data_IF_620517582619
#
_entry.id   IF_620517582619
#
_cell.length_a   1.000
_cell.length_b   1.000
_cell.length_c   1.000
_cell.angle_alpha   90.00
_cell.angle_beta   90.00
_cell.angle_gamma   90.00
#
_symmetry.space_group_name_H-M   'P 1'
#
loop_
_entity.id
_entity.type
_entity.pdbx_description
1 polymer ?
#
# COMPACT_ATOMS: atom_id res chain seq x y z
N UNK A 1 16.00 -25.67 -8.89
CA UNK A 1 16.73 -24.93 -10.17
C UNK A 1 15.88 -24.78 -10.81
N UNK A 2 14.44 -24.48 -10.81
CA UNK A 2 13.50 -23.77 -12.08
C UNK A 2 13.58 -22.26 -11.47
N UNK A 3 14.02 -21.60 -9.98
CA UNK A 3 14.27 -20.23 -9.85
C UNK A 3 15.13 -19.76 -9.98
N UNK A 4 15.32 -18.16 -10.88
CA UNK A 4 16.32 -17.54 -11.13
C UNK A 4 16.72 -17.26 -9.73
N UNK A 5 18.00 -16.76 -9.63
CA UNK A 5 19.10 -16.21 -8.97
C UNK A 5 18.05 -15.40 -7.67
N UNK A 6 17.59 -14.76 -8.17
CA UNK A 6 16.40 -13.67 -7.61
C UNK A 6 15.39 -13.85 -7.37
N UNK A 7 15.01 -15.09 -8.46
CA UNK A 7 13.61 -15.94 -7.87
C UNK A 7 12.82 -16.04 -6.84
N UNK A 8 11.64 -15.48 -7.01
CA UNK A 8 10.69 -15.27 -5.69
C UNK A 8 9.44 -16.65 -6.12
N UNK A 9 9.40 -17.58 -4.83
CA UNK A 9 8.04 -18.17 -5.10
C UNK A 9 6.99 -18.17 -3.96
N UNK A 10 5.84 -18.09 -4.29
CA UNK A 10 4.64 -17.91 -3.29
C UNK A 10 4.02 -19.31 -3.57
N UNK A 11 3.68 -19.21 -2.03
CA UNK A 11 2.66 -20.94 -1.51
C UNK A 11 1.60 -20.57 -0.53
N UNK A 12 0.55 -21.16 -1.70
CA UNK A 12 -0.41 -20.82 -0.15
C UNK A 12 -0.98 -22.10 0.28
N UNK A 13 -1.42 -21.90 1.08
CA UNK A 13 -2.18 -23.10 2.23
C UNK A 13 -2.57 -23.11 3.80
N UNK A 14 -3.42 -23.63 3.85
CA UNK A 14 -4.61 -23.62 5.08
C UNK A 14 -3.67 -24.05 6.24
N UNK A 15 -4.37 -24.06 7.68
CA UNK A 15 -3.76 -23.91 9.09
C UNK A 15 -3.46 -25.67 8.57
N UNK A 16 -3.81 -26.26 7.72
CA UNK A 16 -3.85 -27.79 8.23
C UNK A 16 -2.49 -28.27 8.18
N UNK A 17 -1.81 -27.78 7.19
CA UNK A 17 -0.21 -28.62 6.24
C UNK A 17 0.78 -27.29 6.78
N UNK A 18 0.29 -25.57 7.09
CA UNK A 18 1.22 -24.97 7.39
C UNK A 18 2.73 -24.77 7.95
N UNK A 19 2.77 -25.80 8.96
CA UNK A 19 4.10 -25.70 10.18
C UNK A 19 4.40 -26.62 9.37
N UNK A 20 4.03 -28.08 8.58
CA UNK A 20 4.91 -29.05 7.95
C UNK A 20 5.25 -28.06 6.72
N UNK A 21 4.49 -27.72 5.36
CA UNK A 21 4.86 -26.94 4.63
C UNK A 21 6.15 -25.85 4.89
N UNK A 22 6.10 -25.08 6.00
CA UNK A 22 6.80 -24.16 6.58
C UNK A 22 8.47 -24.59 6.60
N UNK A 23 8.52 -26.11 7.23
CA UNK A 23 9.72 -26.63 7.57
C UNK A 23 10.10 -27.73 6.18
N UNK A 24 9.67 -27.99 5.32
CA UNK A 24 9.62 -28.56 4.43
C UNK A 24 10.55 -27.52 3.52
N UNK A 25 9.92 -26.28 3.19
CA UNK A 25 10.55 -25.04 2.42
C UNK A 25 11.79 -24.71 2.71
N UNK A 26 11.77 -24.61 4.47
CA UNK A 26 13.12 -24.26 4.99
C UNK A 26 14.06 -25.19 4.92
N UNK A 27 14.08 -26.37 4.61
CA UNK A 27 15.24 -27.93 4.08
C UNK A 27 15.23 -27.68 2.61
N UNK A 28 14.33 -26.83 1.99
CA UNK A 28 14.42 -26.87 0.48
C UNK A 28 15.54 -26.01 0.21
N UNK A 29 14.62 -24.31 0.56
CA UNK A 29 15.61 -23.15 0.23
C UNK A 29 15.93 -22.66 1.83
N UNK A 30 16.34 -22.88 2.43
CA UNK A 30 17.27 -22.18 3.98
C UNK A 30 16.02 -21.35 4.26
N UNK A 31 16.01 -21.55 6.01
CA UNK A 31 15.96 -20.70 6.51
C UNK A 31 15.99 -19.08 6.51
N UNK A 32 17.31 -18.74 5.93
CA UNK A 32 17.87 -17.35 5.85
C UNK A 32 16.82 -16.73 4.74
N UNK A 33 16.59 -17.78 3.51
CA UNK A 33 15.73 -17.59 1.67
C UNK A 33 14.48 -17.50 2.44
N UNK A 34 13.68 -17.50 3.76
CA UNK A 34 12.51 -17.22 4.17
C UNK A 34 12.64 -15.17 4.13
N UNK A 35 11.15 -15.11 3.32
CA UNK A 35 10.89 -13.45 3.15
C UNK A 35 9.89 -13.37 3.82
N UNK A 36 8.83 -14.10 4.22
CA UNK A 36 7.88 -13.60 5.17
C UNK A 36 6.86 -14.53 4.52
N UNK A 37 5.25 -14.36 5.44
CA UNK A 37 4.24 -14.83 5.38
C UNK A 37 3.50 -13.90 5.27
N UNK A 38 2.39 -13.87 3.77
CA UNK A 38 1.40 -12.93 3.59
C UNK A 38 -0.03 -14.18 4.55
N UNK A 39 -0.68 -13.55 5.43
CA UNK A 39 -1.94 -13.68 5.93
C UNK A 39 -2.98 -12.88 5.04
N UNK A 40 -3.89 -14.16 4.58
CA UNK A 40 -5.01 -13.66 3.58
C UNK A 40 -6.41 -13.62 4.47
N UNK A 41 -6.75 -12.39 4.95
CA UNK A 41 -7.81 -12.72 5.34
C UNK A 41 -8.97 -12.66 4.47
N UNK A 42 -9.53 -14.17 4.41
CA UNK A 42 -10.74 -14.47 3.44
C UNK A 42 -11.96 -14.72 3.55
N UNK A 43 -12.58 -14.70 4.90
CA UNK A 43 -13.80 -14.91 5.57
C UNK A 43 -14.42 -13.96 6.07
N UNK A 44 -15.66 -13.94 6.06
CA UNK A 44 -16.77 -12.87 6.10
C UNK A 44 -17.58 -14.07 7.06
N UNK A 45 -17.83 -15.37 7.76
CA UNK A 45 -18.33 -15.99 7.93
C UNK A 45 -18.87 -16.21 9.44
N UNK A 46 -20.16 -15.62 9.77
CA UNK A 46 -20.76 -15.06 11.02
C UNK A 46 -21.33 -16.81 11.88
N UNK A 47 -20.50 -17.69 11.37
CA UNK A 47 -20.83 -18.95 11.97
C UNK A 47 -20.40 -19.44 13.48
N UNK A 48 -20.62 -19.37 14.31
CA UNK A 48 -20.06 -19.51 15.40
C UNK A 48 -19.19 -20.77 16.34
N UNK A 49 -18.22 -20.78 16.27
CA UNK A 49 -17.95 -22.13 16.15
C UNK A 49 -16.33 -21.37 17.34
N UNK A 50 -15.85 -22.58 18.83
CA UNK A 50 -15.09 -22.40 19.08
C UNK A 50 -13.98 -21.05 18.84
N UNK A 51 -13.33 -21.54 17.56
CA UNK A 51 -12.41 -20.02 17.33
C UNK A 51 -12.71 -20.46 15.30
N UNK A 52 -13.22 -19.36 14.92
CA UNK A 52 -13.23 -19.02 13.70
C UNK A 52 -12.61 -18.72 12.64
N UNK A 53 -11.92 -19.43 12.14
CA UNK A 53 -10.46 -19.60 11.00
C UNK A 53 -11.03 -18.40 9.79
N UNK A 54 -10.66 -17.52 9.80
CA UNK A 54 -10.76 -16.15 8.24
C UNK A 54 -9.68 -16.36 7.77
N UNK A 55 -8.89 -17.14 7.78
CA UNK A 55 -7.56 -16.53 7.16
C UNK A 55 -7.29 -17.58 6.61
N UNK A 56 -6.28 -17.55 5.34
CA UNK A 56 -5.39 -18.90 4.85
C UNK A 56 -3.91 -18.14 4.77
N UNK A 57 -3.03 -19.08 4.61
CA UNK A 57 -1.19 -17.89 4.48
C UNK A 57 -0.93 -18.42 2.84
N UNK A 58 0.06 -17.35 2.53
CA UNK A 58 1.02 -17.74 1.55
C UNK A 58 2.30 -17.40 2.15
N UNK A 59 2.63 -17.97 1.92
CA UNK A 59 4.44 -18.65 1.89
C UNK A 59 5.52 -17.68 1.29
N UNK A 60 6.24 -16.91 1.84
CA UNK A 60 6.95 -16.45 0.69
C UNK A 60 8.89 -16.42 1.12
N UNK A 61 9.04 -17.44 -0.24
CA UNK A 61 10.53 -17.61 -0.26
C UNK A 61 11.43 -16.99 -1.67
N UNK A 62 12.51 -17.06 -1.71
CA UNK A 62 13.42 -16.41 -2.68
C UNK A 62 14.50 -17.76 -2.79
N UNK A 63 15.06 -17.55 -3.75
CA UNK A 63 16.61 -18.29 -3.75
C UNK A 63 17.72 -17.88 -3.28
N UNK A 64 17.82 -16.70 -3.19
CA UNK A 64 18.62 -15.98 -2.70
C UNK A 64 18.12 -14.31 -1.91
N UNK A 65 18.31 -14.78 -0.77
CA UNK A 65 17.51 -13.01 -0.45
C UNK A 65 18.49 -11.89 -0.42
N UNK A 66 19.77 -11.78 -0.82
CA UNK A 66 21.13 -11.18 -0.95
C UNK A 66 20.49 -10.08 -2.23
N UNK A 67 19.65 -10.58 -3.08
CA UNK A 67 19.64 -10.73 -4.70
C UNK A 67 18.14 -9.96 -4.37
N UNK A 68 17.53 -9.73 -3.55
CA UNK A 68 16.21 -9.60 -3.17
C UNK A 68 16.25 -7.70 -3.34
N UNK A 69 15.78 -7.32 -4.33
CA UNK A 69 15.44 -5.79 -4.02
C UNK A 69 15.07 -5.47 -2.92
N UNK A 70 15.84 -4.59 -1.98
CA UNK A 70 15.31 -4.20 -0.48
C UNK A 70 13.66 -3.51 -0.78
N UNK A 71 13.03 -3.48 -1.30
CA UNK A 71 11.98 -2.47 -1.29
C UNK A 71 10.98 -3.25 -2.35
N UNK A 72 9.82 -3.94 -1.97
CA UNK A 72 9.16 -4.25 -3.19
C UNK A 72 8.12 -2.84 -3.43
N UNK A 73 7.54 -2.28 -4.77
CA UNK A 73 6.89 -1.64 -5.34
C UNK A 73 6.10 -1.99 -6.35
N UNK A 74 4.57 -1.69 -5.57
CA UNK A 74 3.82 -2.01 -6.79
C UNK A 74 3.29 -0.67 -7.43
N UNK A 75 2.24 -1.29 -8.51
CA UNK A 75 1.51 -0.33 -9.44
C UNK A 75 0.90 0.50 -8.96
N UNK A 76 0.76 0.54 -8.13
CA UNK A 76 0.53 2.37 -7.14
C UNK A 76 0.91 3.33 -7.75
N UNK A 77 2.30 2.65 -7.91
CA UNK A 77 3.61 3.83 -8.33
C UNK A 77 3.07 4.51 -9.72
N UNK A 78 1.73 3.81 -10.50
CA UNK A 78 1.04 4.66 -11.80
C UNK A 78 0.37 5.46 -11.13
N UNK A 79 -0.79 5.57 -10.06
CA UNK A 79 -1.55 6.46 -9.40
C UNK A 79 -0.44 7.56 -8.77
N UNK A 80 0.51 6.96 -8.07
CA UNK A 80 1.13 8.12 -7.81
C UNK A 80 2.37 8.70 -8.97
N UNK A 81 2.69 8.06 -10.06
CA UNK A 81 3.32 8.79 -11.15
C UNK A 81 2.44 9.40 -11.98
N UNK A 82 1.04 9.18 -11.98
CA UNK A 82 -0.04 10.55 -12.47
C UNK A 82 0.04 11.44 -11.75
N UNK A 83 -0.13 11.39 -10.19
CA UNK A 83 -0.22 12.41 -9.11
C UNK A 83 0.94 13.36 -9.13
N UNK A 84 2.25 13.09 -9.26
CA UNK A 84 3.24 13.34 -9.62
C UNK A 84 3.01 14.62 -11.06
N UNK A 85 3.13 13.57 -11.99
CA UNK A 85 3.10 14.56 -13.03
C UNK A 85 2.03 15.50 -13.94
N UNK A 86 0.70 14.69 -13.12
CA UNK A 86 0.27 15.99 -13.55
C UNK A 86 -0.05 17.24 -12.09
N UNK A 87 1.10 16.89 -10.86
CA UNK A 87 1.45 18.28 -10.10
C UNK A 87 2.60 18.93 -10.95
N UNK A 88 3.46 18.45 -11.97
CA UNK A 88 4.01 19.28 -12.31
C UNK A 88 3.66 20.34 -13.40
N UNK A 89 2.99 19.53 -14.02
CA UNK A 89 2.42 20.30 -15.01
C UNK A 89 1.34 21.42 -15.02
N UNK A 90 0.77 21.13 -13.71
CA UNK A 90 -0.30 22.69 -12.97
C UNK A 90 0.92 23.64 -12.68
N UNK A 91 1.97 23.11 -12.02
CA UNK A 91 3.31 23.78 -11.26
C UNK A 91 3.88 24.65 -12.52
N UNK A 92 4.07 24.13 -13.57
CA UNK A 92 4.15 24.81 -14.79
C UNK A 92 3.64 25.98 -15.20
N UNK A 93 2.36 25.63 -14.95
CA UNK A 93 1.11 26.60 -16.09
C UNK A 93 0.47 27.88 -14.16
N UNK A 94 0.84 27.12 -13.24
CA UNK A 94 -0.16 28.31 -12.20
C UNK A 94 0.87 28.39 -10.83
N UNK A 95 0.44 29.89 -10.64
CA UNK A 95 1.20 29.82 -9.27
C UNK A 95 -0.36 29.87 -7.84
N UNK A 96 0.03 29.79 -6.88
CA UNK A 96 -0.78 30.29 -5.10
C UNK A 96 -1.77 29.75 -5.85
N UNK A 97 -2.82 30.17 -5.60
CA UNK A 97 -4.54 30.25 -5.22
C UNK A 97 -5.31 29.40 -6.51
N UNK A 98 -4.42 30.10 -7.88
CA UNK A 98 -5.01 29.75 -9.15
C UNK A 98 -4.28 27.99 -9.10
N UNK A 99 -3.07 27.76 -8.85
CA UNK A 99 -2.47 26.33 -8.84
C UNK A 99 -3.73 25.23 -8.24
N UNK A 100 -3.76 25.95 -6.94
CA UNK A 100 -4.98 24.81 -5.59
C UNK A 100 -5.99 24.95 -6.35
N UNK A 101 -6.53 26.10 -6.85
CA UNK A 101 -8.37 25.62 -8.16
C UNK A 101 -7.87 25.05 -8.76
N UNK A 102 -6.88 24.88 -10.22
CA UNK A 102 -6.56 24.18 -11.15
C UNK A 102 -6.45 22.47 -10.59
N UNK A 103 -5.64 22.62 -9.22
CA UNK A 103 -5.65 21.26 -8.85
C UNK A 103 -6.88 20.55 -8.21
N UNK A 104 -7.56 21.31 -7.53
CA UNK A 104 -9.07 21.02 -6.93
C UNK A 104 -10.00 20.47 -8.06
N UNK A 105 -9.90 21.32 -9.08
CA UNK A 105 -11.10 20.95 -10.38
C UNK A 105 -10.43 19.27 -10.61
N UNK A 106 -9.02 19.07 -10.95
CA UNK A 106 -8.92 18.03 -11.67
C UNK A 106 -8.73 16.93 -10.59
N UNK A 107 -8.53 17.43 -9.05
CA UNK A 107 -8.85 16.31 -8.42
C UNK A 107 -10.25 15.76 -8.45
N UNK A 108 -11.33 16.55 -8.41
CA UNK A 108 -12.56 16.38 -7.93
C UNK A 108 -13.12 15.45 -9.44
N UNK A 109 -12.54 15.86 -10.35
CA UNK A 109 -12.98 14.59 -11.82
C UNK A 109 -12.14 13.26 -11.74
N UNK A 110 -10.83 13.29 -10.87
CA UNK A 110 -10.45 12.25 -10.86
C UNK A 110 -10.48 11.28 -9.82
N UNK A 111 -10.99 11.57 -8.42
CA UNK A 111 -11.20 11.09 -7.08
C UNK A 111 -11.01 9.41 -7.11
N UNK A 112 -12.11 9.04 -8.45
CA UNK A 112 -12.88 7.93 -8.54
C UNK A 112 -11.34 6.36 -8.71
N UNK A 113 -10.72 7.24 -9.31
CA UNK A 113 -9.23 6.44 -10.15
C UNK A 113 -8.38 6.58 -9.38
N UNK A 114 -8.36 7.28 -8.06
CA UNK A 114 -7.13 7.72 -6.97
C UNK A 114 -6.68 6.08 -5.93
N UNK A 115 -8.29 5.69 -5.99
CA UNK A 115 -7.80 4.41 -5.02
C UNK A 115 -7.56 5.09 -3.72
N UNK A 116 -6.29 4.35 -2.79
CA UNK A 116 -5.62 5.17 -1.61
C UNK A 116 -5.01 6.15 -1.53
N UNK A 117 -4.72 6.59 -2.24
CA UNK A 117 -4.30 8.06 -3.12
C UNK A 117 -5.17 9.25 -2.98
N UNK A 118 -6.41 8.82 -2.80
CA UNK A 118 -7.38 9.90 -2.86
C UNK A 118 -7.26 11.28 -1.82
N UNK A 119 -6.45 10.43 -0.57
CA UNK A 119 -6.39 11.40 0.42
C UNK A 119 -5.25 12.84 -0.02
N UNK A 120 -4.66 12.52 -1.34
CA UNK A 120 -3.78 13.55 -1.78
C UNK A 120 -4.47 14.76 -2.60
N UNK A 121 -5.35 15.74 -1.41
CA UNK A 121 -5.78 17.18 -1.67
C UNK A 121 -5.79 18.09 -2.15
N UNK A 122 -4.25 18.39 -2.24
CA UNK A 122 -3.67 19.88 -1.78
C UNK A 122 -2.40 19.74 -2.90
N UNK A 123 -1.97 21.01 -3.52
CA UNK A 123 -0.81 21.01 -4.60
C UNK A 123 -0.32 22.58 -3.42
N UNK A 124 1.11 22.57 -3.64
CA UNK A 124 2.44 23.90 -3.69
C UNK A 124 3.08 23.63 -4.98
N UNK A 125 4.12 24.66 -4.76
CA UNK A 125 5.41 24.27 -5.36
C UNK A 125 6.47 23.32 -4.94
N UNK A 126 6.21 22.22 -4.03
CA UNK A 126 6.73 21.28 -3.55
C UNK A 126 6.45 20.03 -4.52
N UNK A 127 5.55 20.08 -4.80
CA UNK A 127 4.21 19.49 -5.25
C UNK A 127 2.88 18.78 -4.93
N UNK A 128 2.30 17.82 -5.04
CA UNK A 128 1.02 16.91 -4.35
C UNK A 128 1.07 16.41 -3.38
N UNK A 129 0.39 17.00 -1.94
CA UNK A 129 0.41 16.72 -1.03
C UNK A 129 -0.84 16.61 0.32
N UNK A 130 -0.74 15.51 1.49
CA UNK A 130 -2.14 15.44 2.48
C UNK A 130 -1.32 16.26 3.37
N UNK A 131 -2.20 16.33 4.17
CA UNK A 131 -1.80 16.72 5.85
C UNK A 131 -1.76 15.80 6.74
N UNK A 132 -0.92 15.59 7.66
CA UNK A 132 -0.94 14.18 8.52
C UNK A 132 -0.50 14.90 9.99
N UNK A 133 -0.94 14.38 10.88
CA UNK A 133 -0.96 14.22 12.26
C UNK A 133 0.19 13.48 12.71
N UNK A 134 1.00 13.46 12.07
CA UNK A 134 2.15 12.44 12.53
C UNK A 134 3.55 13.07 13.42
N UNK A 135 3.21 14.69 13.34
CA UNK A 135 3.81 15.60 14.18
C UNK A 135 3.90 15.21 15.56
N UNK A 136 2.38 14.19 16.40
CA UNK A 136 2.00 14.44 17.70
C UNK A 136 3.01 12.54 18.09
N UNK A 137 3.20 12.22 18.98
CA UNK A 137 3.94 10.84 19.50
C UNK A 137 2.44 9.73 19.63
N UNK A 138 1.78 9.16 19.82
CA UNK A 138 0.60 8.63 20.53
C UNK A 138 1.61 7.99 21.10
N UNK A 139 0.79 7.40 22.82
CA UNK A 139 1.31 6.67 23.84
C UNK A 139 2.69 6.62 24.15
N UNK A 140 3.94 7.44 23.47
CA UNK A 140 5.03 7.94 24.12
C UNK A 140 5.25 9.51 24.08
N UNK A 141 5.64 9.97 25.71
CA UNK A 141 6.00 11.55 25.88
C UNK A 141 7.04 12.15 24.66
N UNK A 142 6.67 12.88 24.07
CA UNK A 142 7.66 13.60 23.12
C UNK A 142 8.15 14.98 23.59
N UNK A 143 8.52 15.87 22.68
CA UNK A 143 9.08 17.04 22.87
C UNK A 143 8.12 17.97 22.72
N UNK A 144 8.06 18.99 24.09
CA UNK A 144 7.67 20.28 24.82
C UNK A 144 8.34 21.25 23.65
N UNK A 145 7.88 21.85 23.18
CA UNK A 145 8.24 23.41 22.50
C UNK A 145 6.90 24.25 21.89
N UNK A 146 6.99 25.76 21.66
CA UNK A 146 5.90 26.30 21.48
C UNK A 146 6.05 26.47 20.02
N UNK A 147 5.20 26.16 19.00
CA UNK A 147 5.71 26.76 17.77
C UNK A 147 4.87 27.71 17.58
N UNK A 148 4.63 29.05 17.12
CA UNK A 148 4.24 30.52 17.01
C UNK A 148 3.46 30.28 15.98
N UNK A 149 1.73 30.10 15.28
CA UNK A 149 1.49 30.29 14.14
C UNK A 149 1.74 31.56 13.16
N UNK A 150 2.66 31.67 12.57
CA UNK A 150 2.41 32.33 11.45
C UNK A 150 1.50 33.98 11.52
N UNK A 151 0.15 34.05 11.48
CA UNK A 151 -0.76 35.17 11.66
C UNK A 151 -0.82 35.50 12.47
N UNK A 152 -1.61 34.50 14.23
CA UNK A 152 -2.23 35.10 15.13
C UNK A 152 -1.01 35.66 16.14
N UNK A 153 0.19 34.91 15.62
CA UNK A 153 1.43 35.02 16.43
C UNK A 153 0.97 34.82 17.68
N UNK A 154 0.40 33.34 18.12
CA UNK A 154 0.29 32.76 19.51
C UNK A 154 0.76 31.58 19.36
N UNK A 155 1.19 30.81 20.69
CA UNK A 155 1.36 29.53 20.46
C UNK A 155 0.33 28.70 20.26
N UNK A 156 0.81 27.86 18.80
CA UNK A 156 0.07 26.59 18.30
C UNK A 156 -0.67 25.64 19.68
N UNK A 157 -1.67 24.67 19.21
CA UNK A 157 -1.77 24.29 20.15
C UNK A 157 -0.91 22.91 19.96
N UNK A 158 -0.49 22.16 21.67
CA UNK A 158 0.60 21.63 21.60
C UNK A 158 -0.30 20.22 21.19
N UNK A 159 0.22 19.05 20.82
CA UNK A 159 -0.07 17.92 21.25
C UNK A 159 -0.36 17.32 22.45
N UNK A 160 -1.23 16.22 22.84
CA UNK A 160 -1.14 15.85 24.34
C UNK A 160 0.16 15.36 24.63
N UNK A 161 0.86 14.62 23.94
CA UNK A 161 1.77 13.65 24.66
C UNK A 161 3.44 14.45 23.95
N UNK A 162 3.13 15.34 23.57
CA UNK A 162 4.38 16.51 22.95
C UNK A 162 4.23 16.36 21.58
N UNK A 163 5.02 16.59 21.22
CA UNK A 163 6.17 16.64 19.11
C UNK A 163 6.74 15.32 19.34
N UNK A 164 6.70 14.80 18.16
CA UNK A 164 7.31 13.70 18.05
C UNK A 164 9.20 13.82 17.42
N UNK A 165 9.36 15.18 16.84
CA UNK A 165 10.44 15.58 16.67
C UNK A 165 11.17 16.35 17.59
N UNK A 166 12.44 16.98 17.42
CA UNK A 166 13.22 17.93 17.85
C UNK A 166 12.51 19.24 17.83
N UNK A 167 12.77 20.24 18.58
CA UNK A 167 12.41 21.62 17.88
C UNK A 167 13.51 22.12 17.01
N UNK A 168 14.74 21.78 16.82
CA UNK A 168 15.53 21.92 15.82
C UNK A 168 15.07 21.70 14.31
N UNK A 169 14.46 20.00 14.56
CA UNK A 169 14.02 19.28 13.50
C UNK A 169 12.67 20.39 13.10
N UNK A 170 11.90 20.34 13.72
CA UNK A 170 10.80 21.01 13.82
C UNK A 170 10.40 22.45 13.03
N UNK A 171 11.73 23.40 13.84
CA UNK A 171 12.26 24.56 12.87
C UNK A 171 12.59 24.08 11.30
N UNK A 172 13.48 23.44 10.90
CA UNK A 172 14.09 22.84 9.37
C UNK A 172 12.51 22.88 8.81
N UNK A 173 11.60 22.36 8.79
CA UNK A 173 10.21 21.86 8.01
C UNK A 173 9.53 22.89 8.06
N UNK A 174 9.30 23.92 8.91
CA UNK A 174 8.73 25.17 9.21
C UNK A 174 9.48 26.09 8.16
N UNK A 175 10.37 26.16 7.99
CA UNK A 175 11.39 26.95 7.53
C UNK A 175 11.68 26.51 5.88
N UNK A 176 11.22 24.90 5.76
CA UNK A 176 11.20 24.47 4.37
C UNK A 176 10.03 24.65 3.99
N UNK A 177 8.83 25.25 4.87
CA UNK A 177 7.71 25.46 4.22
C UNK A 177 6.65 24.13 4.07
N UNK A 178 7.09 22.77 5.39
CA UNK A 178 6.63 21.84 5.56
C UNK A 178 5.49 21.52 6.23
N UNK A 179 5.46 22.43 7.31
CA UNK A 179 3.98 22.62 7.88
C UNK A 179 3.09 23.42 7.60
N UNK A 180 1.68 22.82 7.96
CA UNK A 180 0.31 23.23 7.90
C UNK A 180 -0.26 23.96 9.07
N UNK A 181 -0.06 24.83 9.03
CA UNK A 181 -1.01 25.83 9.70
C UNK A 181 -2.00 25.80 9.71
N UNK A 182 -3.45 25.49 11.20
CA UNK A 182 -4.22 25.68 10.93
C UNK A 182 -4.99 27.13 10.57
N UNK A 183 -6.54 27.87 10.21
CA UNK A 183 -6.53 28.96 10.15
C UNK A 183 -6.40 29.72 11.64
N UNK A 184 -6.03 29.23 12.67
CA UNK A 184 -5.68 29.61 13.95
C UNK A 184 -4.76 28.97 15.01
N UNK A 185 -4.14 29.28 16.03
CA UNK A 185 -3.34 28.65 16.59
C UNK A 185 -4.35 27.57 17.63
N UNK A 186 -5.86 27.17 17.66
CA UNK A 186 -6.44 26.40 18.58
C UNK A 186 -6.14 24.83 17.54
N UNK A 187 -6.30 24.49 16.77
CA UNK A 187 -5.76 23.41 15.45
C UNK A 187 -4.11 23.07 16.18
N UNK A 188 -4.15 21.76 16.18
CA UNK A 188 -2.72 21.03 15.72
C UNK A 188 -2.14 21.41 14.57
N UNK A 189 -1.30 21.89 14.36
CA UNK A 189 -0.14 21.63 13.54
C UNK A 189 0.12 20.42 12.33
N UNK A 190 0.14 19.99 11.07
CA UNK A 190 0.37 19.30 10.40
C UNK A 190 1.58 18.93 9.54
N UNK A 191 1.88 17.98 8.89
CA UNK A 191 3.13 17.87 8.12
C UNK A 191 2.60 17.53 7.04
N UNK A 192 3.39 18.33 5.79
CA UNK A 192 2.83 17.98 4.36
C UNK A 192 3.72 16.71 4.26
N UNK A 193 2.75 15.84 3.51
CA UNK A 193 3.52 14.57 2.92
C UNK A 193 3.67 14.55 1.62
N UNK A 194 3.99 14.41 0.90
CA UNK A 194 4.26 14.80 -0.40
C UNK A 194 3.99 13.56 -0.94
N UNK A 195 3.12 13.32 -2.38
CA UNK A 195 3.12 11.80 -3.19
C UNK A 195 4.25 11.62 -3.61
N UNK A 196 5.39 12.50 -3.96
CA UNK A 196 6.50 12.26 -4.47
C UNK A 196 7.56 11.52 -3.08
N UNK A 197 7.02 11.28 -1.85
CA UNK A 197 7.46 11.00 -1.01
C UNK A 197 7.30 9.46 -0.58
N UNK A 198 5.37 9.10 -1.25
CA UNK A 198 4.57 7.76 -0.86
C UNK A 198 5.68 6.62 -0.75
N UNK A 199 5.71 6.09 0.01
CA UNK A 199 6.18 4.37 -0.27
C UNK A 199 4.98 3.21 0.19
N UNK A 200 4.85 2.52 -0.99
CA UNK A 200 3.69 1.95 -0.95
C UNK A 200 4.47 0.55 -0.12
N UNK A 201 3.70 0.26 0.61
CA UNK A 201 4.23 -1.32 1.10
C UNK A 201 3.58 -2.74 0.85
N UNK A 202 4.16 -3.58 0.57
CA UNK A 202 3.89 -5.07 0.84
C UNK A 202 3.34 -5.45 1.68
N UNK A 203 2.12 -5.60 2.35
CA UNK A 203 1.58 -5.86 3.75
C UNK A 203 1.56 -7.55 4.07
N UNK A 204 2.02 -7.62 4.76
CA UNK A 204 2.05 -9.35 5.50
C UNK A 204 0.70 -9.96 6.18
N UNK A 205 -0.64 -8.53 5.91
CA UNK A 205 -2.16 -8.99 6.06
C UNK A 205 -2.58 -8.57 5.19
N UNK A 206 -3.84 -8.71 4.12
CA UNK A 206 -4.52 -8.63 3.30
C UNK A 206 -5.78 -9.07 3.25
N UNK A 207 -6.83 -8.01 2.94
CA UNK A 207 -8.45 -8.70 3.04
C UNK A 207 -8.75 -8.21 2.25
N UNK A 208 -9.24 -9.34 2.08
CA UNK A 208 -9.93 -9.63 0.25
C UNK A 208 -11.41 -10.94 0.45
N UNK A 209 -12.60 -10.81 0.92
CA UNK A 209 -13.66 -12.03 0.68
C UNK A 209 -13.20 -13.06 -0.43
N UNK A 210 -13.23 -13.84 -0.20
CA UNK A 210 -12.70 -15.38 -1.40
C UNK A 210 -13.68 -15.39 -1.72
N UNK A 211 -15.36 -15.11 -1.72
CA UNK A 211 -16.69 -15.10 -2.56
C UNK A 211 -16.20 -14.44 -4.05
N UNK A 212 -15.28 -13.51 -3.70
CA UNK A 212 -14.74 -12.56 -5.41
C UNK A 212 -14.52 -13.63 -6.52
N UNK A 213 -13.73 -14.62 -5.96
CA UNK A 213 -13.12 -15.53 -6.95
C UNK A 213 -14.18 -16.24 -7.45
N UNK A 214 -15.39 -16.62 -6.65
CA UNK A 214 -16.46 -17.92 -7.47
C UNK A 214 -17.49 -16.55 -8.16
N UNK A 215 -17.80 -15.22 -7.90
CA UNK A 215 -18.26 -14.64 -8.54
C UNK A 215 -17.55 -14.26 -9.71
N UNK A 216 -16.61 -14.28 -9.87
CA UNK A 216 -15.49 -13.96 -11.39
C UNK A 216 -15.82 -15.50 -11.98
N UNK A 217 -15.63 -16.41 -11.75
CA UNK A 217 -15.66 -17.66 -12.52
C UNK A 217 -17.32 -17.28 -12.92
N UNK A 218 -18.19 -17.15 -12.18
CA UNK A 218 -19.04 -17.56 -12.10
C UNK A 218 -19.92 -16.13 -14.18
N UNK A 219 -19.39 -15.32 -13.60
CA UNK A 219 -19.40 -14.05 -15.00
C UNK A 219 -18.73 -14.49 -16.02
N UNK A 220 -17.73 -15.52 -15.45
CA UNK A 220 -17.37 -15.99 -16.75
C UNK A 220 -17.89 -16.99 -17.82
N UNK A 221 -18.50 -18.24 -16.81
CA UNK A 221 -19.43 -19.38 -17.26
C UNK A 221 -20.66 -19.45 -16.48
N UNK A 222 -21.31 -18.30 -17.19
CA UNK A 222 -22.77 -17.95 -16.54
C UNK A 222 -23.63 -19.29 -16.32
N UNK A 223 -23.43 -20.31 -17.81
CA UNK A 223 -23.98 -21.17 -17.70
C UNK A 223 -23.72 -22.48 -16.38
N UNK A 224 -22.87 -22.23 -15.99
CA UNK A 224 -22.24 -23.69 -15.50
C UNK A 224 -22.82 -23.21 -13.89
N UNK A 225 -22.89 -24.94 -13.58
CA UNK A 225 -23.00 -24.73 -11.87
C UNK A 225 -22.14 -24.63 -10.80
N UNK A 226 -21.01 -25.09 -11.54
CA UNK A 226 -19.97 -24.87 -10.81
C UNK A 226 -18.25 -25.50 -11.05
N UNK A 227 -17.90 -24.49 -12.11
CA UNK A 227 -16.63 -24.89 -13.10
C UNK A 227 -15.34 -25.74 -11.68
N UNK A 228 -15.44 -25.02 -10.54
CA UNK A 228 -13.84 -25.18 -9.76
C UNK A 228 -14.74 -25.11 -8.18
N UNK A 229 -13.85 -25.81 -7.25
CA UNK A 229 -14.12 -25.59 -6.05
C UNK A 229 -13.15 -24.46 -5.50
N UNK A 230 -14.17 -23.39 -4.96
CA UNK A 230 -12.84 -22.46 -3.81
C UNK A 230 -11.97 -21.75 -5.05
N UNK A 231 -12.13 -21.40 -5.92
CA UNK A 231 -11.00 -20.45 -7.06
C UNK A 231 -10.78 -18.96 -6.20
N UNK A 232 -9.63 -18.91 -6.17
CA UNK A 232 -9.20 -17.78 -5.53
C UNK A 232 -9.56 -16.84 -6.39
N UNK A 233 -9.37 -15.75 -5.70
CA UNK A 233 -9.84 -14.12 -6.99
C UNK A 233 -8.60 -13.70 -7.59
N UNK A 234 -8.72 -13.36 -8.91
CA UNK A 234 -7.62 -12.88 -9.50
C UNK A 234 -7.06 -11.75 -8.76
N UNK A 235 -7.65 -10.76 -8.01
CA UNK A 235 -7.13 -9.48 -6.91
C UNK A 235 -6.24 -10.05 -6.25
N UNK A 236 -6.07 -11.25 -5.61
CA UNK A 236 -4.87 -11.90 -4.87
C UNK A 236 -3.62 -11.67 -5.20
N UNK A 237 -3.89 -12.77 -6.79
CA UNK A 237 -2.55 -12.84 -7.31
C UNK A 237 -2.07 -11.31 -8.13
N UNK A 238 -3.23 -10.64 -8.60
CA UNK A 238 -2.99 -9.61 -8.81
C UNK A 238 -2.06 -8.47 -8.09
N UNK A 239 -2.55 -8.51 -6.80
CA UNK A 239 -1.79 -7.84 -5.80
C UNK A 239 -0.48 -8.32 -5.72
N UNK A 240 -0.14 -9.52 -5.24
CA UNK A 240 1.08 -10.46 -5.41
C UNK A 240 2.21 -9.59 -6.70
N UNK A 241 1.46 -9.97 -7.60
CA UNK A 241 2.12 -9.76 -9.03
C UNK A 241 2.40 -8.57 -9.08
N UNK A 242 1.47 -7.45 -8.86
CA UNK A 242 1.99 -5.81 -8.96
C UNK A 242 2.96 -5.61 -8.07
N UNK A 243 3.60 -6.26 -6.96
CA UNK A 243 4.72 -6.02 -6.57
C UNK A 243 6.41 -6.76 -6.92
N UNK A 244 6.15 -7.55 -7.95
CA UNK A 244 6.62 -8.13 -8.68
C UNK A 244 7.29 -7.83 -9.93
N UNK A 245 6.62 -6.73 -10.17
CA UNK A 245 6.75 -6.26 -12.02
C UNK A 245 7.78 -5.28 -11.59
N UNK A 246 8.94 -5.65 -12.09
CA UNK A 246 10.36 -5.44 -12.34
C UNK A 246 10.48 -5.36 -13.68
N UNK A 247 9.99 -5.37 -14.43
CA UNK A 247 10.23 -5.71 -15.99
C UNK A 247 9.89 -7.23 -16.60
N UNK A 248 10.54 -7.81 -17.43
CA UNK A 248 9.83 -8.68 -18.07
C UNK A 248 10.29 -10.06 -17.09
N UNK A 249 9.42 -10.68 -16.50
CA UNK A 249 9.65 -11.19 -15.61
C UNK A 249 9.08 -13.26 -16.25
N UNK A 250 9.47 -14.12 -15.56
CA UNK A 250 8.52 -15.57 -16.15
C UNK A 250 7.51 -15.52 -15.07
N UNK A 251 6.70 -16.02 -14.96
CA UNK A 251 5.90 -16.89 -14.09
C UNK A 251 5.33 -18.20 -14.19
N UNK A 252 5.61 -18.77 -13.27
CA UNK A 252 4.98 -20.52 -13.22
C UNK A 252 3.98 -20.87 -12.19
N UNK A 253 3.02 -21.10 -12.84
CA UNK A 253 2.15 -21.88 -12.27
C UNK A 253 2.43 -23.30 -11.68
N UNK A 254 2.36 -23.89 -11.16
CA UNK A 254 2.42 -25.65 -10.92
C UNK A 254 1.09 -26.61 -10.85
N UNK A 255 0.30 -25.58 -10.05
CA UNK A 255 -1.10 -25.72 -10.15
C UNK A 255 -2.21 -24.97 -10.45
N UNK A 256 -2.53 -24.84 -11.64
CA UNK A 256 -3.18 -24.17 -12.38
C UNK A 256 -4.90 -23.80 -12.13
N UNK A 257 -5.34 -24.61 -11.38
CA UNK A 257 -6.61 -24.64 -10.75
C UNK A 257 -7.22 -24.23 -11.17
N UNK A 258 -8.48 -23.20 -11.10
CA UNK A 258 -8.63 -22.39 -11.92
C UNK A 258 -8.38 -21.52 -12.86
N UNK A 259 -6.80 -21.67 -12.91
CA UNK A 259 -6.53 -20.41 -14.04
C UNK A 259 -6.24 -19.01 -13.34
N UNK A 260 -6.66 -18.89 -12.49
CA UNK A 260 -6.47 -17.20 -12.12
C UNK A 260 -5.34 -16.74 -11.95
N UNK A 261 -3.93 -17.63 -11.95
CA UNK A 261 -2.68 -17.00 -11.97
C UNK A 261 -2.82 -16.05 -13.65
N UNK A 262 -3.16 -17.05 -14.67
CA UNK A 262 -2.88 -16.96 -16.04
C UNK A 262 -3.90 -15.37 -16.49
N UNK A 263 -5.28 -15.64 -15.62
CA UNK A 263 -6.00 -14.29 -15.76
C UNK A 263 -5.33 -13.18 -15.43
N UNK A 264 -5.00 -13.09 -14.17
CA UNK A 264 -4.17 -11.98 -13.15
C UNK A 264 -3.37 -11.68 -14.59
N UNK A 265 -2.25 -12.30 -14.85
CA UNK A 265 -0.97 -11.92 -15.81
C UNK A 265 -1.51 -11.58 -17.18
N UNK A 266 -2.92 -12.32 -17.50
CA UNK A 266 -3.74 -11.28 -18.86
C UNK A 266 -3.67 -10.38 -18.96
N UNK A 267 -4.70 -9.73 -17.23
CA UNK A 267 -5.16 -8.42 -17.19
C UNK A 267 -4.12 -7.25 -16.78
N UNK A 268 -2.99 -8.15 -16.22
CA UNK A 268 -1.78 -6.91 -16.09
C UNK A 268 -1.02 -6.56 -17.21
N UNK A 269 -0.83 -7.44 -18.21
CA UNK A 269 -0.53 -7.38 -19.19
C UNK A 269 -1.31 -6.21 -20.00
N UNK A 270 -2.51 -6.00 -20.24
CA UNK A 270 -2.96 -5.05 -20.63
C UNK A 270 -3.32 -3.43 -20.46
N UNK A 271 -2.06 -3.51 -19.73
CA UNK A 271 -1.99 -1.54 -19.16
C UNK A 271 -0.10 -1.70 -19.41
#
# INVERSE_FOLDING_TARGET
>A
ELLSKDGVIFISIDDNEQAYLKQLCDNVFGEDDFVGTIIWNNATDNNPTNLTIEHEYILCYTKNKELLEPIWKSSISAIKDLLIDKGKELNGKYKGEQLQSAWKQWYKENKSQLGELDRYKYIDEGGVYTGSQSVHNPGKEGYRYDIIHPVTKKPCKQPLMGYRFPEASMKKMIDEGRIIFGDDETKLVEIKLYASEYQDKFSSVYELDSRAGANELKALFPEAKQIFKNPKPIEVIEHILSYMNIGDMYVMDFYGGSSTTADAIMQLNQY
#
